data_IF_986524015659
#
_entry.id   IF_986524015659
#
_cell.length_a   1.000
_cell.length_b   1.000
_cell.length_c   1.000
_cell.angle_alpha   90.00
_cell.angle_beta   90.00
_cell.angle_gamma   90.00
#
_symmetry.space_group_name_H-M   'P 1'
#
loop_
_entity.id
_entity.type
_entity.pdbx_description
1 polymer ?
#
# COMPACT_ATOMS: atom_id res chain seq x y z
N UNK A 1 -2.77 -8.53 -44.12
CA UNK A 1 -1.58 -8.26 -43.90
C UNK A 1 -1.01 -7.87 -42.56
N UNK A 2 -0.25 -8.43 -41.26
CA UNK A 2 0.61 -10.09 -41.19
C UNK A 2 0.46 -9.74 -39.60
N UNK A 3 -0.18 -11.23 -39.09
CA UNK A 3 0.51 -12.04 -37.99
C UNK A 3 0.47 -13.06 -38.06
N UNK A 4 0.99 -14.22 -38.68
CA UNK A 4 1.49 -15.37 -38.67
C UNK A 4 2.46 -15.87 -37.91
N UNK A 5 3.49 -15.60 -37.39
CA UNK A 5 4.80 -15.55 -36.69
C UNK A 5 5.09 -15.03 -35.75
N UNK A 6 4.43 -14.65 -34.75
CA UNK A 6 4.60 -14.48 -33.43
C UNK A 6 4.75 -15.56 -32.55
N UNK A 7 6.43 -15.50 -32.17
CA UNK A 7 6.58 -16.71 -31.01
C UNK A 7 5.70 -16.90 -29.97
N UNK A 8 5.53 -17.36 -29.00
CA UNK A 8 4.25 -17.55 -27.91
C UNK A 8 5.01 -16.51 -26.99
N UNK A 9 4.38 -15.97 -26.29
CA UNK A 9 4.94 -15.41 -25.44
C UNK A 9 6.07 -16.26 -24.58
N UNK A 10 5.65 -16.87 -23.72
CA UNK A 10 6.56 -18.12 -22.77
C UNK A 10 7.80 -18.14 -23.75
N UNK A 11 7.98 -18.49 -24.69
CA UNK A 11 9.22 -18.45 -25.52
C UNK A 11 10.20 -17.15 -25.26
N UNK A 12 9.26 -16.19 -25.67
CA UNK A 12 9.95 -15.15 -25.60
C UNK A 12 10.73 -14.35 -24.19
N UNK A 13 10.69 -15.26 -23.63
CA UNK A 13 10.73 -15.00 -21.90
C UNK A 13 9.59 -14.37 -20.70
N UNK A 14 8.92 -14.45 -21.38
CA UNK A 14 7.29 -13.94 -20.40
C UNK A 14 6.80 -15.34 -19.25
N UNK A 15 5.78 -14.59 -18.22
CA UNK A 15 5.35 -15.62 -17.41
C UNK A 15 3.51 -15.00 -17.40
N UNK A 16 3.11 -15.67 -17.44
CA UNK A 16 1.45 -15.56 -16.93
C UNK A 16 1.48 -15.39 -15.54
N UNK A 17 1.42 -14.20 -14.74
CA UNK A 17 1.61 -14.37 -12.98
C UNK A 17 0.14 -12.98 -12.39
N UNK A 18 0.14 -13.27 -11.28
CA UNK A 18 -1.19 -11.99 -10.56
C UNK A 18 0.15 -10.98 -10.46
N UNK A 19 -0.68 -9.68 -10.78
CA UNK A 19 0.30 -8.52 -10.34
C UNK A 19 0.04 -8.25 -8.98
N UNK A 20 0.51 -6.88 -8.78
CA UNK A 20 1.24 -6.51 -7.33
C UNK A 20 1.04 -5.04 -7.23
N UNK A 21 0.71 -4.55 -6.53
CA UNK A 21 0.83 -3.00 -6.63
C UNK A 21 2.21 -2.52 -5.80
N UNK A 22 1.79 -1.52 -6.85
CA UNK A 22 3.70 -0.67 -6.43
C UNK A 22 3.26 -0.12 -5.19
N UNK A 23 3.34 0.09 -4.30
CA UNK A 23 3.01 1.52 -3.06
C UNK A 23 4.43 1.83 -2.51
N UNK A 24 4.56 3.10 -2.76
CA UNK A 24 5.31 4.25 -2.41
C UNK A 24 5.75 3.84 -0.87
N UNK A 25 7.46 3.74 -0.76
CA UNK A 25 7.96 3.38 0.65
C UNK A 25 8.41 4.64 1.33
N UNK A 26 7.73 4.96 2.64
CA UNK A 26 8.31 6.01 3.55
C UNK A 26 9.69 6.25 3.63
N UNK A 27 9.80 7.56 3.45
CA UNK A 27 11.59 8.42 3.71
C UNK A 27 12.05 7.76 5.09
N UNK A 28 13.12 6.92 5.26
CA UNK A 28 13.47 6.62 6.03
C UNK A 28 13.57 7.53 7.49
N UNK A 29 14.58 8.69 6.92
CA UNK A 29 14.98 9.31 7.76
C UNK A 29 14.00 10.52 8.65
N UNK A 30 13.16 10.22 7.53
CA UNK A 30 11.37 11.58 8.42
C UNK A 30 10.90 10.48 9.16
N UNK A 31 10.91 8.90 8.96
CA UNK A 31 10.41 8.19 9.68
C UNK A 31 11.38 7.60 10.97
N UNK A 32 12.60 7.55 11.03
CA UNK A 32 13.43 7.61 12.54
C UNK A 32 13.47 8.82 12.87
N UNK A 33 13.54 9.80 12.39
CA UNK A 33 12.97 10.84 13.53
C UNK A 33 11.49 10.95 13.66
N UNK A 34 10.37 10.62 13.14
CA UNK A 34 9.74 10.73 14.21
C UNK A 34 9.23 9.29 15.41
N UNK A 35 9.51 8.18 14.88
CA UNK A 35 10.19 7.46 15.96
C UNK A 35 10.41 7.92 17.47
N UNK A 36 11.34 8.58 16.97
CA UNK A 36 12.21 9.61 18.54
C UNK A 36 10.95 10.37 19.02
N UNK A 37 10.07 10.95 18.52
CA UNK A 37 8.78 11.61 19.21
C UNK A 37 7.63 10.67 19.39
N UNK A 38 7.71 9.92 18.71
CA UNK A 38 6.64 8.86 19.03
C UNK A 38 6.80 8.24 20.55
N UNK A 39 8.37 8.04 20.66
CA UNK A 39 8.57 7.40 22.11
C UNK A 39 8.68 8.01 23.08
N UNK A 40 8.48 9.31 23.43
CA UNK A 40 8.75 10.01 24.55
C UNK A 40 7.15 10.08 24.85
N UNK A 41 6.38 10.56 23.43
CA UNK A 41 4.61 10.29 23.92
C UNK A 41 4.58 9.48 24.13
N UNK A 42 4.73 7.95 23.85
CA UNK A 42 4.35 6.91 24.63
C UNK A 42 4.72 6.74 26.15
N UNK A 43 6.18 6.77 26.31
CA UNK A 43 5.97 7.07 27.66
C UNK A 43 5.84 8.03 28.71
N UNK A 44 5.10 9.27 28.49
CA UNK A 44 4.07 10.06 28.73
C UNK A 44 2.89 9.28 29.38
N UNK A 45 2.52 9.10 28.17
CA UNK A 45 1.44 8.23 27.94
C UNK A 45 1.38 6.96 29.28
N UNK A 46 2.30 6.32 29.09
CA UNK A 46 2.29 5.22 30.10
C UNK A 46 2.60 5.92 31.65
N UNK A 47 2.54 6.84 31.51
CA UNK A 47 3.15 7.46 33.32
C UNK A 47 1.71 8.16 33.60
N UNK A 48 0.37 8.26 32.47
CA UNK A 48 -0.56 8.92 32.31
C UNK A 48 -0.49 10.22 32.62
N UNK A 49 0.74 11.00 31.93
CA UNK A 49 1.01 12.21 31.74
C UNK A 49 0.23 13.13 31.09
N UNK A 50 -0.49 12.06 29.88
CA UNK A 50 -0.86 12.42 28.84
C UNK A 50 -1.91 11.64 28.64
N UNK A 51 -2.67 12.23 27.80
CA UNK A 51 -3.38 11.48 27.20
C UNK A 51 -3.14 11.33 25.38
N UNK A 52 -2.77 10.42 24.95
CA UNK A 52 -2.06 9.72 23.45
C UNK A 52 -3.51 9.45 22.76
N UNK A 53 -3.65 10.20 21.71
CA UNK A 53 -5.38 10.13 20.77
C UNK A 53 -4.45 10.15 19.20
N UNK A 54 -4.79 9.01 18.68
CA UNK A 54 -4.65 9.11 17.30
C UNK A 54 -5.72 9.57 15.95
N UNK A 55 -5.50 10.60 15.28
CA UNK A 55 -6.71 10.95 14.67
C UNK A 55 -6.11 10.14 12.54
N UNK A 56 -6.84 9.76 12.25
CA UNK A 56 -6.71 9.99 10.96
C UNK A 56 -7.67 9.42 10.18
N UNK A 57 -7.65 10.03 8.37
CA UNK A 57 -8.59 9.98 7.67
C UNK A 57 -8.30 8.81 6.70
N UNK A 58 -9.34 7.60 6.46
CA UNK A 58 -9.36 5.59 5.91
C UNK A 58 -10.19 6.54 4.61
N UNK A 59 -9.78 6.52 3.53
CA UNK A 59 -10.54 6.01 2.26
C UNK A 59 -10.07 4.87 1.92
N UNK A 60 -11.63 3.85 2.05
CA UNK A 60 -11.95 3.04 1.12
C UNK A 60 -12.45 2.50 -0.37
N UNK A 61 -11.75 1.99 -0.80
CA UNK A 61 -12.14 2.51 -2.40
C UNK A 61 -12.26 1.08 -2.54
N UNK A 62 -13.57 0.60 -3.63
CA UNK A 62 -13.47 -0.60 -4.67
C UNK A 62 -12.72 -0.87 -5.47
N UNK A 63 -11.97 -1.46 -4.85
CA UNK A 63 -11.08 -2.13 -5.34
C UNK A 63 -11.07 -3.12 -6.07
N UNK A 64 -10.90 -3.18 -7.40
CA UNK A 64 -11.09 -4.43 -8.19
C UNK A 64 -9.59 -5.36 -7.44
N UNK A 65 -9.71 -7.03 -8.11
CA UNK A 65 -8.24 -7.59 -8.04
C UNK A 65 -7.33 -7.50 -8.80
N UNK A 66 -6.55 -7.70 -8.45
CA UNK A 66 -5.39 -7.32 -9.24
C UNK A 66 -5.24 -7.93 -10.43
N UNK A 67 -5.40 -8.82 -10.90
CA UNK A 67 -5.86 -9.61 -11.82
C UNK A 67 -4.30 -10.21 -12.03
N UNK A 68 -4.53 -10.62 -13.92
CA UNK A 68 -3.07 -11.63 -14.02
C UNK A 68 -3.13 -11.12 -15.37
N UNK A 69 -1.62 -11.29 -15.65
CA UNK A 69 -0.94 -10.90 -17.13
C UNK A 69 0.17 -11.49 -17.31
N UNK A 70 0.94 -11.41 -18.64
CA UNK A 70 1.81 -11.74 -19.25
C UNK A 70 2.89 -10.48 -18.67
N UNK A 71 4.24 -11.06 -17.74
CA UNK A 71 5.27 -10.08 -17.43
C UNK A 71 6.38 -10.96 -17.56
N UNK A 72 7.22 -10.65 -17.55
CA UNK A 72 9.25 -10.88 -17.74
C UNK A 72 9.29 -11.79 -16.55
N UNK A 73 9.87 -13.42 -16.91
CA UNK A 73 9.71 -14.33 -16.44
C UNK A 73 11.11 -13.60 -15.45
N UNK A 74 10.51 -14.51 -13.87
CA UNK A 74 11.81 -14.07 -12.98
C UNK A 74 11.41 -12.20 -12.16
N UNK A 75 10.83 -11.47 -13.05
CA UNK A 75 10.24 -10.21 -12.63
C UNK A 75 9.22 -10.04 -11.65
N UNK A 76 8.96 -9.52 -10.96
CA UNK A 76 7.70 -8.83 -10.17
C UNK A 76 6.73 -7.99 -11.25
N UNK A 77 5.09 -8.35 -11.58
CA UNK A 77 4.46 -7.82 -12.55
C UNK A 77 3.81 -7.01 -11.58
N UNK A 78 4.26 -5.52 -11.77
CA UNK A 78 3.99 -4.30 -10.91
C UNK A 78 2.80 -3.81 -11.74
N UNK A 79 1.87 -3.29 -11.43
CA UNK A 79 1.10 -2.51 -11.76
C UNK A 79 0.76 -1.10 -10.61
N UNK A 80 0.31 0.37 -10.89
CA UNK A 80 -0.47 1.02 -10.67
C UNK A 80 -1.23 0.76 -9.49
N UNK A 81 -1.19 1.67 -8.29
CA UNK A 81 -2.70 1.26 -7.72
C UNK A 81 -3.75 2.25 -8.29
N UNK A 82 -4.56 1.97 -9.19
CA UNK A 82 -5.59 2.78 -10.04
C UNK A 82 -6.77 2.44 -9.38
N UNK A 83 -7.03 2.97 -8.37
CA UNK A 83 -8.46 3.59 -7.88
C UNK A 83 -9.39 3.13 -9.10
N UNK A 84 -10.39 2.64 -9.82
CA UNK A 84 -10.96 2.94 -10.84
C UNK A 84 -11.67 3.96 -10.02
N UNK A 85 -12.39 4.76 -10.52
CA UNK A 85 -13.06 6.10 -9.82
C UNK A 85 -14.96 5.62 -9.74
N UNK A 86 -14.99 4.39 -9.43
CA UNK A 86 -15.96 4.17 -8.37
C UNK A 86 -16.09 4.72 -6.94
N UNK A 87 -17.32 4.26 -6.27
CA UNK A 87 -17.40 5.07 -5.12
C UNK A 87 -16.65 5.02 -3.87
N UNK A 88 -15.87 5.75 -3.29
CA UNK A 88 -15.10 5.87 -2.22
C UNK A 88 -15.71 6.35 -0.67
N UNK A 89 -15.77 5.50 0.00
CA UNK A 89 -16.09 5.86 1.70
C UNK A 89 -14.88 6.16 2.28
N UNK A 90 -14.69 7.90 2.51
CA UNK A 90 -13.92 8.32 3.58
C UNK A 90 -14.42 7.78 4.84
N UNK A 91 -14.10 7.76 5.88
CA UNK A 91 -13.43 7.61 7.38
C UNK A 91 -12.83 8.56 7.92
N UNK A 92 -13.25 8.84 9.11
CA UNK A 92 -12.46 9.72 9.80
C UNK A 92 -12.75 8.64 11.56
N UNK A 93 -11.20 8.22 11.70
CA UNK A 93 -10.95 7.90 13.25
C UNK A 93 -10.02 8.33 14.58
N UNK A 94 -11.27 8.06 15.52
CA UNK A 94 -10.10 8.25 17.02
C UNK A 94 -9.80 7.50 17.40
N UNK A 95 -8.85 7.03 17.77
CA UNK A 95 -8.29 6.11 18.54
C UNK A 95 -7.47 6.43 19.78
N UNK A 96 -8.14 6.07 20.95
CA UNK A 96 -7.97 7.04 22.63
C UNK A 96 -6.75 5.73 22.86
N UNK A 97 -5.22 5.95 23.04
CA UNK A 97 -4.83 5.03 23.13
C UNK A 97 -4.72 4.47 25.12
N UNK A 98 -5.15 5.49 25.72
CA UNK A 98 -4.39 5.11 27.16
C UNK A 98 -5.82 6.00 28.03
N UNK A 99 -7.14 5.87 27.25
CA UNK A 99 -8.12 6.18 28.00
C UNK A 99 -9.01 4.79 28.68
N UNK A 100 -8.73 4.82 29.66
CA UNK A 100 -9.56 3.86 30.82
C UNK A 100 -11.21 4.15 31.08
#
# INVERSE_FOLDING_TARGET
MQSRNAPPLKRLGFSWKKARKLLNKAYPQKRAAFLETLQGLLDEALHEQCLLVYIDEAHVHLDTDEGYGWSIRGERFWVSSSSPGLAKVSFYGVYLYNLA
#
